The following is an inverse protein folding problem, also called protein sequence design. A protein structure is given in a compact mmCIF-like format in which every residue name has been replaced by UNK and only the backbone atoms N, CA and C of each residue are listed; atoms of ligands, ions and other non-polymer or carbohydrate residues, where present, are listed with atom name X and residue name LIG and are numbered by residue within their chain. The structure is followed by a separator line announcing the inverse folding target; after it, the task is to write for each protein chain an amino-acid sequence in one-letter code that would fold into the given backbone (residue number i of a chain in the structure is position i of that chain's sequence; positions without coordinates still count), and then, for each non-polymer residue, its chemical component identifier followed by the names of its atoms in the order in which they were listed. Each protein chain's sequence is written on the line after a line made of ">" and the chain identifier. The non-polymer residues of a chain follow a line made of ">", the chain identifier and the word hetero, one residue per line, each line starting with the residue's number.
data_IF_253991726552
#
_entry.id   IF_253991726552
#
_cell.length_a   1.000
_cell.length_b   1.000
_cell.length_c   1.000
_cell.angle_alpha   90.00
_cell.angle_beta   90.00
_cell.angle_gamma   90.00
#
_symmetry.space_group_name_H-M   'P 1'
#
loop_
_entity.id
_entity.type
_entity.pdbx_description
1 polymer ?
#
# COMPACT_ATOMS: atom_id res chain seq x y z
N UNK A 1 5.50 -2.74 10.54
CA UNK A 1 4.47 -4.10 10.20
C UNK A 1 3.24 -3.42 10.00
N UNK A 2 2.48 -2.66 8.96
CA UNK A 2 0.87 -2.67 9.43
C UNK A 2 0.05 -4.31 8.85
N UNK A 3 -0.77 -4.18 9.49
CA UNK A 3 -1.47 -5.44 9.55
C UNK A 3 -2.74 -5.25 9.07
N UNK A 4 -3.50 -6.46 8.23
CA UNK A 4 -4.50 -6.44 7.37
C UNK A 4 -4.86 -5.88 6.11
N UNK A 5 -3.28 -5.48 5.72
CA UNK A 5 -3.23 -4.92 4.27
C UNK A 5 -2.01 -5.77 3.27
N UNK A 6 -2.40 -5.82 2.16
CA UNK A 6 -1.15 -6.36 1.10
C UNK A 6 -0.59 -5.30 0.12
N UNK A 7 0.71 -4.68 0.26
CA UNK A 7 0.77 -4.39 -1.03
C UNK A 7 0.72 -5.45 -2.33
N UNK A 8 -0.15 -3.85 -3.17
CA UNK A 8 -0.17 -4.36 -4.33
C UNK A 8 0.42 -3.13 -5.57
N UNK A 9 0.27 -3.47 -7.43
CA UNK A 9 0.53 -2.46 -7.77
C UNK A 9 -0.63 -2.21 -9.09
N UNK A 10 -0.75 -0.88 -9.18
CA UNK A 10 -2.09 -0.63 -10.34
C UNK A 10 -1.66 0.50 -11.33
N UNK A 11 -2.67 0.29 -12.12
CA UNK A 11 -2.68 1.63 -12.93
C UNK A 11 -1.48 1.60 -13.97
N UNK A 12 -1.05 2.72 -14.86
CA UNK A 12 -0.05 3.11 -15.48
C UNK A 12 0.28 4.49 -15.59
N UNK A 13 1.69 4.36 -14.65
CA UNK A 13 2.22 5.77 -14.37
C UNK A 13 3.64 5.94 -15.48
N UNK A 14 2.99 7.11 -16.43
CA UNK A 14 4.32 8.13 -17.34
C UNK A 14 5.80 8.25 -16.56
N UNK A 15 5.41 8.21 -15.47
CA UNK A 15 7.15 8.57 -14.48
C UNK A 15 7.93 7.73 -14.66
N UNK A 16 7.43 5.97 -13.96
CA UNK A 16 7.80 5.06 -13.69
C UNK A 16 8.03 3.81 -14.54
N UNK A 17 7.15 4.32 -15.86
CA UNK A 17 6.77 3.65 -17.01
C UNK A 17 6.17 2.25 -16.01
N UNK A 18 5.48 2.05 -15.92
CA UNK A 18 4.71 0.88 -14.76
C UNK A 18 3.45 1.55 -14.15
N UNK A 19 3.26 0.18 -12.91
CA UNK A 19 2.04 0.26 -11.88
C UNK A 19 3.03 0.77 -11.00
N UNK A 20 2.27 2.22 -10.25
CA UNK A 20 2.92 2.25 -9.08
C UNK A 20 2.06 1.52 -7.97
N UNK A 21 2.70 1.79 -6.83
CA UNK A 21 2.57 0.91 -5.72
C UNK A 21 1.22 1.35 -5.00
N UNK A 22 0.36 0.65 -4.38
CA UNK A 22 -0.68 0.99 -3.21
C UNK A 22 -0.74 -0.23 -2.50
N UNK A 23 -1.46 -0.04 -1.65
CA UNK A 23 -1.92 -1.03 -0.14
C UNK A 23 -3.11 -1.33 -0.40
N UNK A 24 -4.04 -2.32 -0.28
CA UNK A 24 -5.47 -2.85 -0.51
C UNK A 24 -5.49 -3.59 1.04
N UNK A 25 -6.81 -3.19 1.84
CA UNK A 25 -7.16 -4.07 2.84
C UNK A 25 -7.67 -5.77 2.50
N UNK A 26 -6.86 -6.85 3.28
CA UNK A 26 -6.66 -7.77 2.90
C UNK A 26 -6.46 -8.43 4.10
N UNK A 27 -7.68 -8.89 5.13
CA UNK A 27 -7.46 -9.73 6.64
C UNK A 27 -6.56 -10.78 6.34
N UNK A 28 -5.99 -10.37 7.83
CA UNK A 28 -4.35 -11.79 7.73
C UNK A 28 -3.10 -11.59 6.53
N UNK A 29 -3.08 -10.76 6.07
CA UNK A 29 -1.77 -9.86 5.57
C UNK A 29 -1.54 -8.81 6.35
N UNK A 30 0.08 -8.52 5.64
CA UNK A 30 1.07 -7.62 6.00
C UNK A 30 1.49 -7.05 5.03
N UNK A 31 2.18 -5.64 5.77
CA UNK A 31 3.30 -5.03 5.08
C UNK A 31 4.27 -4.33 5.47
N UNK A 32 5.47 -4.63 5.52
CA UNK A 32 6.26 -3.93 5.50
C UNK A 32 6.55 -2.75 4.71
N UNK A 33 7.34 -1.42 5.51
CA UNK A 33 7.67 -0.54 5.44
C UNK A 33 8.48 0.40 5.71
N UNK A 34 8.83 1.64 5.72
CA UNK A 34 9.71 2.43 6.46
C UNK A 34 8.95 3.68 7.14
N UNK A 35 9.06 4.16 8.47
CA UNK A 35 8.51 5.03 9.28
C UNK A 35 9.51 6.36 9.13
N UNK A 36 8.80 7.51 8.32
CA UNK A 36 9.65 8.58 8.23
C UNK A 36 9.05 9.42 8.93
N UNK A 37 10.12 10.47 10.03
CA UNK A 37 9.73 11.43 10.58
C UNK A 37 9.85 12.69 9.75
N UNK A 38 8.76 13.61 9.73
CA UNK A 38 8.84 14.88 9.35
C UNK A 38 7.80 16.12 9.87
N UNK A 39 8.17 17.23 9.34
CA UNK A 39 7.33 18.54 10.15
C UNK A 39 5.71 18.15 9.54
N UNK A 40 4.98 18.71 10.34
CA UNK A 40 4.00 18.93 10.11
C UNK A 40 3.20 19.69 8.52
N UNK A 41 4.36 20.92 8.69
CA UNK A 41 4.49 21.94 7.21
C UNK A 41 4.60 20.80 5.57
N UNK A 42 5.10 20.27 6.19
CA UNK A 42 5.52 19.00 4.95
C UNK A 42 4.35 18.47 4.41
N UNK A 43 3.10 18.02 5.49
CA UNK A 43 1.93 17.22 5.27
C UNK A 43 1.38 17.68 3.74
N UNK A 44 1.26 19.13 3.23
CA UNK A 44 0.83 19.74 1.88
C UNK A 44 1.54 19.21 1.58
N UNK A 45 3.10 19.75 0.94
CA UNK A 45 4.00 18.84 0.40
C UNK A 45 3.79 17.14 -0.06
N UNK A 46 3.35 16.67 0.81
CA UNK A 46 3.86 14.95 0.90
C UNK A 46 2.09 15.03 -0.04
N UNK A 47 0.84 15.59 0.69
CA UNK A 47 -0.29 15.32 -0.34
C UNK A 47 -0.28 15.66 -1.58
N UNK A 48 0.20 16.54 -2.40
CA UNK A 48 0.40 16.98 -3.61
C UNK A 48 1.42 16.53 -4.32
N UNK A 49 2.56 15.69 -3.95
CA UNK A 49 3.42 14.44 -4.94
C UNK A 49 2.31 13.44 -4.63
N UNK A 50 1.48 12.90 -3.86
CA UNK A 50 0.85 11.60 -3.91
C UNK A 50 -0.52 11.71 -4.35
N UNK A 51 -1.05 13.17 -5.37
CA UNK A 51 -2.07 13.24 -6.40
C UNK A 51 -2.45 11.75 -6.89
N UNK A 52 -3.73 11.52 -6.64
CA UNK A 52 -4.38 9.99 -6.75
C UNK A 52 -4.56 9.11 -5.77
N UNK A 53 -3.75 9.35 -4.40
CA UNK A 53 -4.40 8.48 -3.92
C UNK A 53 -5.07 9.37 -2.36
N UNK A 54 -5.61 8.27 -1.63
CA UNK A 54 -6.07 8.92 -0.54
C UNK A 54 -5.07 8.67 0.47
N UNK A 55 -5.35 9.57 1.80
CA UNK A 55 -4.45 9.58 3.06
C UNK A 55 -5.11 9.85 3.98
N UNK A 56 -4.48 8.57 4.85
CA UNK A 56 -5.03 8.08 6.22
C UNK A 56 -4.33 7.87 6.97
N UNK A 57 -4.70 7.49 8.46
CA UNK A 57 -4.04 7.19 9.70
C UNK A 57 -4.36 5.61 10.07
N UNK A 58 -2.79 4.99 9.78
CA UNK A 58 -2.86 4.05 10.47
C UNK A 58 -2.11 3.23 11.22
N UNK A 59 -1.91 2.42 12.60
CA UNK A 59 -0.78 2.47 13.24
C UNK A 59 0.06 0.82 12.95
N UNK A 60 1.36 1.21 12.63
CA UNK A 60 2.36 0.68 12.90
C UNK A 60 3.22 0.07 13.48
N UNK A 61 3.44 -1.10 13.47
CA UNK A 61 3.96 -1.85 14.57
C UNK A 61 5.41 -2.49 14.33
N UNK A 62 6.52 -1.58 15.16
CA UNK A 62 8.13 -1.92 14.91
C UNK A 62 7.82 -3.54 15.23
N UNK A 63 9.59 -4.25 15.14
CA UNK A 63 9.89 -4.91 15.56
C UNK A 63 9.91 -5.21 16.95
N UNK A 64 10.01 -4.09 17.81
CA UNK A 64 10.09 -4.33 19.13
C UNK A 64 8.42 -3.73 19.54
N UNK A 65 7.69 -4.09 18.85
CA UNK A 65 6.16 -3.91 19.38
C UNK A 65 5.82 -2.79 19.64
N UNK A 66 6.25 -1.71 19.46
CA UNK A 66 6.20 -0.39 19.74
C UNK A 66 4.83 0.42 18.39
N UNK A 67 3.92 0.41 18.97
CA UNK A 67 2.75 1.47 17.83
C UNK A 67 3.32 2.84 17.06
N UNK A 68 3.26 2.78 16.30
CA UNK A 68 3.05 3.78 15.59
C UNK A 68 1.85 4.54 15.13
N UNK A 69 1.55 5.89 14.84
CA UNK A 69 -0.05 5.72 14.41
C UNK A 69 0.74 6.88 13.10
N UNK A 70 0.82 6.27 12.16
CA UNK A 70 1.52 6.79 10.56
C UNK A 70 0.67 7.64 9.45
N UNK A 71 0.59 8.23 8.96
CA UNK A 71 0.34 8.73 7.65
C UNK A 71 0.77 7.68 6.91
N UNK A 72 -0.22 7.05 6.22
CA UNK A 72 -0.38 6.65 5.05
C UNK A 72 -1.07 7.09 3.79
N UNK A 73 -0.50 6.51 2.36
CA UNK A 73 -1.45 6.51 0.95
C UNK A 73 -1.90 5.68 0.32
N UNK A 74 -2.76 4.94 0.11
CA UNK A 74 -3.52 4.30 -1.03
C UNK A 74 -3.80 4.88 -2.17
N UNK A 75 -3.96 4.17 -3.66
CA UNK A 75 -4.69 5.08 -4.46
C UNK A 75 -5.79 4.54 -4.38
N UNK A 76 -6.45 5.65 -5.09
CA UNK A 76 -8.26 5.87 -5.05
C UNK A 76 -8.64 4.62 -5.89
N UNK A 77 -8.25 4.19 -6.60
CA UNK A 77 -8.09 2.11 -7.43
C UNK A 77 -7.51 1.60 -6.97
N UNK A 78 -8.76 0.98 -6.08
CA UNK A 78 -7.95 -0.25 -5.64
C UNK A 78 -7.80 -1.75 -6.20
N UNK A 79 -7.19 -2.72 -6.94
CA UNK A 79 -7.59 -3.66 -7.32
C UNK A 79 -8.17 -4.78 -6.24
N UNK A 80 -9.29 -5.51 -7.34
CA UNK A 80 -9.57 -6.68 -6.40
C UNK A 80 -9.15 -7.44 -5.85
N UNK A 81 -9.49 -8.06 -4.77
CA UNK A 81 -8.80 -9.13 -3.78
C UNK A 81 -8.00 -9.69 -4.28
N UNK A 82 -7.16 -10.22 -4.13
CA UNK A 82 -6.19 -11.21 -4.49
C UNK A 82 -6.94 -12.76 -4.82
N UNK A 83 -6.82 -13.08 -6.05
CA UNK A 83 -7.21 -14.30 -5.93
C UNK A 83 -6.48 -15.50 -5.72
N UNK A 84 -6.48 -16.13 -4.72
CA UNK A 84 -5.34 -17.89 -4.82
C UNK A 84 -5.18 -17.98 -5.94
N UNK A 85 -3.90 -18.40 -6.32
CA UNK A 85 -4.08 -18.78 -7.37
C UNK A 85 -4.63 -20.29 -7.58
N UNK A 86 -4.72 -21.16 -6.17
CA UNK A 86 -4.99 -22.32 -6.16
C UNK A 86 -6.34 -22.39 -6.12
N UNK A 87 -7.28 -21.35 -6.68
CA UNK A 87 -8.58 -20.89 -6.49
C UNK A 87 -9.16 -20.79 -8.05
N UNK A 88 -8.15 -20.43 -8.64
CA UNK A 88 -8.39 -20.01 -9.91
C UNK A 88 -8.81 -21.38 -10.48
N UNK A 89 -9.39 -21.45 -11.34
CA UNK A 89 -10.01 -22.60 -12.68
C UNK A 89 -8.74 -23.03 -13.61
N UNK A 90 -8.10 -22.10 -13.64
CA UNK A 90 -6.81 -23.09 -14.96
C UNK A 90 -5.65 -21.91 -14.62
N UNK A 91 -4.69 -22.39 -13.65
CA UNK A 91 -3.46 -21.44 -13.15
C UNK A 91 -2.69 -21.88 -14.70
N UNK A 92 -2.55 -20.49 -15.18
CA UNK A 92 -1.86 -20.02 -16.34
C UNK A 92 -0.11 -20.71 -16.25
N UNK A 93 0.09 -22.33 -16.41
CA UNK A 93 1.42 -22.49 -15.99
C UNK A 93 1.90 -22.23 -17.38
N UNK A 94 3.35 -21.20 -16.96
CA UNK A 94 4.06 -21.13 -17.93
C UNK A 94 5.18 -22.16 -18.74
N UNK A 95 4.75 -22.56 -19.76
CA UNK A 95 5.38 -22.60 -20.63
C UNK A 95 7.34 -23.28 -20.49
#
# INVERSE_FOLDING_TARGET
>A
MMPDYRLDFIGWSNLWIGAPATIVETPGFHVWGAIWELDKADIEHLDHQEAGYNAFQVDVVTHSGAKYNCRVYQQIKVPNACAKLRELRNPMIPS
#
